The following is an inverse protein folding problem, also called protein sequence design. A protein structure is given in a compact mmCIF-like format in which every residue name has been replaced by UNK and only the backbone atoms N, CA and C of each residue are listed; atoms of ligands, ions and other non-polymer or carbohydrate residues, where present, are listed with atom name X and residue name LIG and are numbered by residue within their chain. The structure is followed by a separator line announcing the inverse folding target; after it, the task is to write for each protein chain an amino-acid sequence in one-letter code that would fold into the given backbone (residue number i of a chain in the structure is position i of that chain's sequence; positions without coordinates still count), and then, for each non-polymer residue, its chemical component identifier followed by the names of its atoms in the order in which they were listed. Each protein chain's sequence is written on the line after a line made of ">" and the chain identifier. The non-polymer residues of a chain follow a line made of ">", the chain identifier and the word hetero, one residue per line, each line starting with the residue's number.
data_IF_808192970017
#
_entry.id   IF_808192970017
#
_cell.length_a   1.000
_cell.length_b   1.000
_cell.length_c   1.000
_cell.angle_alpha   90.00
_cell.angle_beta   90.00
_cell.angle_gamma   90.00
#
_symmetry.space_group_name_H-M   'P 1'
#
loop_
_entity.id
_entity.type
_entity.pdbx_description
1 polymer ?
#
# COMPACT_ATOMS: atom_id res chain seq x y z
N UNK A 1 -23.93 -17.43 3.01
CA UNK A 1 -23.24 -17.77 1.67
C UNK A 1 -22.89 -16.42 0.48
N UNK A 2 -21.59 -16.03 1.51
CA UNK A 2 -21.26 -14.84 0.18
C UNK A 2 -20.64 -15.38 -1.56
N UNK A 3 -21.55 -15.38 -2.05
CA UNK A 3 -21.55 -15.57 -3.73
C UNK A 3 -20.08 -14.99 -3.83
N UNK A 4 -19.58 -15.60 -4.47
CA UNK A 4 -17.82 -15.25 -4.29
C UNK A 4 -18.18 -14.73 -6.06
N UNK A 5 -18.16 -13.86 -6.04
CA UNK A 5 -17.93 -13.70 -8.00
C UNK A 5 -16.83 -13.90 -8.68
N UNK A 6 -16.51 -14.97 -10.13
CA UNK A 6 -15.64 -15.28 -10.58
C UNK A 6 -14.24 -14.83 -10.50
N UNK A 7 -13.14 -15.08 -10.46
CA UNK A 7 -12.17 -14.57 -10.96
C UNK A 7 -12.09 -14.03 -12.07
N UNK A 8 -11.65 -12.32 -12.30
CA UNK A 8 -11.72 -11.86 -13.16
C UNK A 8 -10.63 -11.60 -14.25
N UNK A 9 -10.30 -11.05 -15.25
CA UNK A 9 -9.31 -10.26 -15.65
C UNK A 9 -8.30 -9.00 -15.13
N UNK A 10 -7.59 -8.91 -15.14
CA UNK A 10 -6.54 -7.49 -14.75
C UNK A 10 -5.58 -7.23 -15.80
N UNK A 11 -5.71 -5.91 -15.94
CA UNK A 11 -4.44 -5.40 -16.87
C UNK A 11 -3.81 -5.11 -15.53
N UNK A 12 -2.39 -4.77 -15.12
CA UNK A 12 -1.46 -3.76 -14.52
C UNK A 12 -0.82 -3.02 -15.11
N UNK A 13 -0.69 -1.83 -15.56
CA UNK A 13 0.39 -1.15 -15.74
C UNK A 13 1.57 -0.76 -15.00
N UNK A 14 2.50 -0.96 -15.45
CA UNK A 14 3.84 -0.95 -14.45
C UNK A 14 4.08 -1.73 -14.10
N UNK A 15 5.42 -2.33 -14.74
CA UNK A 15 6.49 -3.56 -13.85
C UNK A 15 7.30 -3.26 -13.17
N UNK A 16 7.12 -2.21 -12.22
CA UNK A 16 8.06 -1.61 -11.23
C UNK A 16 7.53 -2.46 -10.02
N UNK A 17 8.20 -2.58 -8.77
CA UNK A 17 7.70 -3.25 -7.64
C UNK A 17 6.57 -3.12 -7.34
N UNK A 18 5.79 -2.66 -7.39
CA UNK A 18 4.22 -2.39 -7.07
C UNK A 18 3.74 -3.59 -7.55
N UNK A 19 3.45 -2.80 -9.11
CA UNK A 19 3.16 -3.81 -10.22
C UNK A 19 3.26 -5.10 -10.45
N UNK A 20 4.03 -5.54 -10.33
CA UNK A 20 4.97 -6.68 -10.15
C UNK A 20 3.99 -7.95 -8.90
N UNK A 21 3.96 -7.12 -7.69
CA UNK A 21 3.34 -7.45 -6.33
C UNK A 21 1.69 -7.16 -6.49
N UNK A 22 1.47 -6.21 -7.59
CA UNK A 22 -0.39 -6.59 -7.91
C UNK A 22 -0.54 -7.79 -8.79
N UNK A 23 0.09 -7.65 -9.54
CA UNK A 23 0.36 -9.24 -10.69
C UNK A 23 0.36 -10.34 -9.58
N UNK A 24 1.44 -10.79 -8.95
CA UNK A 24 1.05 -11.95 -8.57
C UNK A 24 0.40 -12.13 -7.41
N UNK A 25 -0.04 -11.24 -6.72
CA UNK A 25 -1.69 -10.67 -5.87
C UNK A 25 -2.40 -11.57 -6.75
N UNK A 26 -2.97 -10.77 -7.84
CA UNK A 26 -4.37 -10.91 -8.75
C UNK A 26 -4.10 -12.55 -9.15
N UNK A 27 -2.90 -12.83 -9.51
CA UNK A 27 -2.52 -14.61 -10.22
C UNK A 27 -2.71 -15.83 -8.72
N UNK A 28 -1.99 -15.02 -7.99
CA UNK A 28 -2.45 -15.99 -6.10
C UNK A 28 -3.87 -16.43 -6.12
N UNK A 29 -4.57 -14.92 -6.58
CA UNK A 29 -6.22 -15.47 -6.04
C UNK A 29 -7.04 -15.68 -7.72
N UNK A 30 -6.04 -16.30 -8.38
CA UNK A 30 -6.88 -16.88 -9.74
C UNK A 30 -7.35 -15.76 -10.82
N UNK A 31 -6.69 -14.24 -11.13
CA UNK A 31 -6.99 -14.15 -12.32
C UNK A 31 -6.56 -13.95 -13.13
N UNK A 32 -6.23 -13.62 -14.38
CA UNK A 32 -5.75 -13.78 -15.33
C UNK A 32 -5.23 -12.32 -15.22
N UNK A 33 -3.92 -12.25 -15.90
CA UNK A 33 -3.14 -10.74 -15.36
C UNK A 33 -2.75 -10.53 -16.84
N UNK A 34 -2.93 -9.70 -17.39
CA UNK A 34 -2.17 -9.01 -17.98
C UNK A 34 -0.92 -7.85 -17.67
N UNK A 35 0.18 -7.94 -18.08
CA UNK A 35 1.14 -7.02 -17.35
C UNK A 35 1.71 -6.32 -18.24
N UNK A 36 1.61 -4.65 -18.41
CA UNK A 36 2.21 -3.88 -19.45
C UNK A 36 3.07 -2.87 -19.15
N UNK A 37 4.49 -3.03 -19.53
CA UNK A 37 5.22 -1.75 -19.31
C UNK A 37 6.14 -1.42 -20.77
N UNK A 38 6.77 -0.29 -20.72
CA UNK A 38 7.81 0.47 -21.84
C UNK A 38 8.98 -0.72 -21.86
N UNK A 39 9.55 -1.35 -20.66
CA UNK A 39 10.55 -1.35 -20.50
C UNK A 39 10.99 -2.81 -21.14
N UNK A 40 12.15 -3.06 -22.13
CA UNK A 40 12.09 -4.31 -23.57
C UNK A 40 12.63 -5.63 -22.50
N UNK A 41 12.90 -5.33 -21.29
CA UNK A 41 13.04 -7.10 -20.76
C UNK A 41 11.76 -6.92 -18.99
N UNK A 42 10.69 -7.14 -20.04
CA UNK A 42 9.53 -6.80 -19.32
C UNK A 42 9.02 -8.50 -18.82
N UNK A 43 9.13 -9.45 -19.49
CA UNK A 43 9.01 -11.04 -19.34
C UNK A 43 10.30 -11.43 -18.51
N UNK A 44 11.71 -11.41 -18.65
CA UNK A 44 12.70 -11.60 -17.24
C UNK A 44 12.47 -10.82 -16.28
N UNK A 45 11.94 -9.28 -16.57
CA UNK A 45 11.71 -9.13 -14.79
C UNK A 45 10.72 -9.72 -14.36
N UNK A 46 9.47 -10.17 -14.94
CA UNK A 46 8.31 -10.72 -14.03
C UNK A 46 9.22 -12.28 -13.65
N UNK A 47 9.71 -12.95 -14.40
CA UNK A 47 10.15 -13.99 -14.19
C UNK A 47 11.56 -14.18 -13.28
N UNK A 48 12.01 -12.95 -12.89
CA UNK A 48 12.98 -12.47 -11.82
C UNK A 48 12.29 -12.35 -10.52
N UNK A 49 11.03 -11.75 -10.78
CA UNK A 49 10.70 -11.25 -9.28
C UNK A 49 9.79 -12.52 -8.89
N UNK A 50 8.85 -12.85 -9.55
CA UNK A 50 8.48 -14.24 -8.96
C UNK A 50 8.62 -15.26 -7.74
N UNK A 51 9.65 -15.64 -8.02
CA UNK A 51 10.39 -17.03 -6.90
C UNK A 51 10.41 -15.68 -5.41
N UNK A 52 10.74 -14.41 -5.20
CA UNK A 52 10.24 -13.67 -4.04
C UNK A 52 8.93 -13.34 -3.42
N UNK A 53 8.46 -13.33 -4.62
CA UNK A 53 6.78 -12.64 -4.62
C UNK A 53 5.71 -14.02 -4.18
N UNK A 54 6.13 -15.27 -4.62
CA UNK A 54 5.41 -16.75 -4.46
C UNK A 54 5.82 -16.91 -2.75
N UNK A 55 6.78 -16.65 -2.50
CA UNK A 55 7.62 -16.82 -1.10
C UNK A 55 6.05 -16.21 0.16
N UNK A 56 5.99 -15.11 -0.62
CA UNK A 56 4.93 -14.12 0.40
C UNK A 56 3.35 -14.45 0.03
N UNK A 57 2.71 -15.59 -0.53
CA UNK A 57 1.36 -16.00 -1.08
C UNK A 57 1.30 -17.22 -0.80
N UNK A 58 0.92 -17.53 0.26
CA UNK A 58 0.34 -18.82 0.70
C UNK A 58 -0.24 -19.77 -0.02
N UNK A 59 0.31 -20.75 -0.63
CA UNK A 59 -0.24 -22.34 -1.55
C UNK A 59 -0.07 -21.38 -2.79
N UNK A 60 1.13 -20.64 -3.59
CA UNK A 60 1.60 -20.47 -4.50
C UNK A 60 2.89 -20.93 -4.95
N UNK A 61 3.14 -20.73 -6.34
CA UNK A 61 4.33 -20.81 -6.56
C UNK A 61 4.93 -20.24 -7.97
N UNK A 62 5.94 -20.15 -8.09
CA UNK A 62 6.26 -19.38 -8.78
C UNK A 62 5.91 -19.53 -10.71
N UNK A 63 5.67 -20.97 -10.82
CA UNK A 63 5.37 -21.36 -11.74
C UNK A 63 4.13 -20.89 -12.23
N UNK A 64 3.42 -21.31 -11.38
CA UNK A 64 1.68 -21.50 -10.98
C UNK A 64 1.60 -19.99 -11.17
N UNK A 65 1.69 -18.39 -10.53
CA UNK A 65 1.61 -17.23 -11.01
C UNK A 65 1.93 -17.09 -11.99
N UNK A 66 2.82 -17.65 -12.74
CA UNK A 66 3.55 -17.08 -14.35
C UNK A 66 2.63 -17.42 -15.33
N UNK A 67 2.08 -19.18 -14.96
CA UNK A 67 0.93 -19.25 -15.89
C UNK A 67 -0.35 -18.25 -16.25
N UNK A 68 -0.41 -17.55 -15.53
CA UNK A 68 -1.79 -16.61 -15.42
C UNK A 68 -1.26 -15.15 -15.60
N UNK A 69 -0.12 -15.17 -15.78
CA UNK A 69 1.01 -13.49 -15.98
C UNK A 69 1.00 -13.67 -17.40
N UNK A 70 0.36 -12.85 -18.39
CA UNK A 70 1.03 -12.47 -19.71
C UNK A 70 1.84 -11.29 -19.62
N UNK A 71 2.53 -11.13 -20.88
CA UNK A 71 3.14 -9.67 -20.76
C UNK A 71 2.75 -9.15 -22.25
N UNK A 72 2.85 -7.70 -22.04
CA UNK A 72 2.93 -6.88 -23.43
C UNK A 72 3.16 -5.74 -23.32
N UNK A 73 3.72 -4.90 -24.51
CA UNK A 73 3.87 -3.65 -24.51
C UNK A 73 2.72 -2.50 -25.03
N UNK A 74 1.67 -3.13 -25.28
CA UNK A 74 0.57 -2.66 -26.26
C UNK A 74 -0.94 -2.52 -24.83
N UNK A 75 -0.90 -1.26 -24.71
CA UNK A 75 -1.80 -0.78 -23.79
C UNK A 75 -3.30 -1.84 -23.82
N UNK A 76 -3.56 -1.12 -25.11
CA UNK A 76 -5.15 -1.87 -25.50
C UNK A 76 -5.30 -2.93 -25.70
N UNK A 77 -4.21 -3.95 -25.55
CA UNK A 77 -3.96 -5.34 -25.86
C UNK A 77 -4.51 -5.79 -24.31
N UNK A 78 -3.56 -5.16 -23.25
CA UNK A 78 -3.36 -5.30 -21.86
C UNK A 78 -5.12 -4.92 -21.36
N UNK A 79 -5.59 -3.57 -21.84
CA UNK A 79 -6.96 -3.87 -21.10
C UNK A 79 -8.20 -3.73 -21.32
N UNK A 80 -8.29 -4.72 -22.69
CA UNK A 80 -9.37 -4.63 -23.49
C UNK A 80 -10.33 -5.87 -23.27
N UNK A 81 -10.02 -6.93 -22.00
CA UNK A 81 -10.90 -7.09 -21.46
C UNK A 81 -10.79 -7.07 -19.88
N UNK A 82 -10.27 -6.21 -19.59
CA UNK A 82 -9.56 -6.18 -17.68
C UNK A 82 -11.03 -5.50 -17.21
N UNK A 83 -11.55 -6.31 -16.10
CA UNK A 83 -12.47 -5.72 -14.76
C UNK A 83 -11.81 -4.87 -14.33
N UNK A 84 -10.23 -4.76 -13.58
CA UNK A 84 -9.53 -3.69 -13.56
C UNK A 84 -8.55 -3.49 -13.95
N UNK A 85 -8.04 -2.46 -13.59
CA UNK A 85 -7.14 -1.94 -14.70
C UNK A 85 -6.38 -1.11 -13.35
N UNK A 86 -5.12 -1.72 -12.94
CA UNK A 86 -3.82 -1.20 -11.72
C UNK A 86 -3.14 -0.47 -12.29
N UNK A 87 -3.25 0.58 -12.07
CA UNK A 87 -1.92 0.95 -13.08
C UNK A 87 -0.82 1.92 -11.77
N UNK A 88 0.74 1.38 -11.82
CA UNK A 88 1.71 1.54 -11.19
C UNK A 88 2.95 2.50 -11.54
N UNK A 89 2.20 3.28 -12.90
CA UNK A 89 3.13 4.17 -13.58
C UNK A 89 3.60 5.07 -12.23
N UNK A 90 4.70 6.27 -13.20
CA UNK A 90 5.35 7.41 -12.48
C UNK A 90 3.93 7.97 -12.00
N UNK A 91 4.51 8.75 -10.79
CA UNK A 91 4.01 9.51 -10.00
C UNK A 91 4.35 11.42 -10.57
N UNK A 92 3.28 11.00 -11.84
CA UNK A 92 3.51 12.44 -12.98
C UNK A 92 1.86 12.43 -13.28
N UNK A 93 1.25 13.27 -12.72
CA UNK A 93 -0.51 13.50 -13.16
C UNK A 93 -0.66 14.00 -15.00
N UNK A 94 0.06 14.34 -15.59
CA UNK A 94 -0.13 14.40 -16.89
C UNK A 94 0.14 13.23 -17.73
N UNK A 95 1.12 12.16 -17.05
CA UNK A 95 1.00 10.71 -17.69
C UNK A 95 0.13 10.12 -17.30
N UNK A 96 -0.59 10.16 -15.87
CA UNK A 96 -1.59 9.21 -15.39
C UNK A 96 -2.90 10.18 -16.31
N UNK A 97 -3.16 11.50 -16.19
CA UNK A 97 -4.04 11.49 -16.83
C UNK A 97 -4.37 10.80 -19.24
N UNK A 98 -3.26 11.16 -19.31
CA UNK A 98 -3.10 10.34 -20.50
C UNK A 98 -3.32 9.08 -20.62
N UNK A 99 -2.92 8.53 -19.71
CA UNK A 99 -2.49 7.01 -19.68
C UNK A 99 -4.37 6.33 -19.02
N UNK A 100 -5.02 6.88 -18.60
CA UNK A 100 -6.61 6.82 -18.06
C UNK A 100 -7.21 7.56 -19.00
N UNK A 101 -7.21 7.94 -19.95
CA UNK A 101 -7.63 8.14 -20.97
C UNK A 101 -7.65 7.48 -22.17
N UNK A 102 -6.10 7.16 -22.50
CA UNK A 102 -6.34 5.85 -23.53
C UNK A 102 -6.96 4.29 -23.12
N UNK A 103 -6.20 4.16 -21.90
CA UNK A 103 -7.17 2.94 -21.36
C UNK A 103 -8.68 2.53 -21.32
N UNK A 104 -9.25 3.91 -21.01
CA UNK A 104 -10.51 3.79 -21.16
C UNK A 104 -11.77 3.63 -22.09
N UNK A 105 -10.28 4.04 -23.52
CA UNK A 105 -10.65 4.03 -24.59
C UNK A 105 -10.90 2.38 -25.39
N UNK A 106 -9.88 1.20 -25.02
CA UNK A 106 -10.17 -0.19 -24.96
C UNK A 106 -10.57 -1.00 -24.35
N UNK A 107 -10.42 -0.89 -22.89
CA UNK A 107 -11.26 -1.30 -21.63
C UNK A 107 -12.27 -1.23 -21.74
N UNK A 108 -13.36 -2.66 -21.22
CA UNK A 108 -14.29 -2.37 -20.74
C UNK A 108 -15.45 -0.84 -20.02
N UNK A 109 -16.77 -0.58 -20.89
CA UNK A 109 -17.30 0.28 -20.36
C UNK A 109 -17.13 0.24 -18.39
N UNK A 110 -17.56 -1.21 -17.82
CA UNK A 110 -17.84 -1.28 -16.38
C UNK A 110 -16.26 -1.22 -15.88
N UNK A 111 -15.45 -1.71 -16.73
CA UNK A 111 -13.97 -1.83 -15.51
C UNK A 111 -13.64 -0.74 -14.81
N UNK A 112 -12.96 -0.82 -13.38
CA UNK A 112 -12.54 -0.09 -12.32
C UNK A 112 -11.24 0.20 -12.86
N UNK A 113 -11.48 1.08 -12.66
CA UNK A 113 -9.43 2.15 -13.12
C UNK A 113 -9.18 2.65 -11.88
N UNK A 114 -7.75 1.81 -11.29
CA UNK A 114 -7.69 2.37 -9.89
C UNK A 114 -6.01 2.76 -10.36
N UNK A 115 -5.48 3.66 -9.43
CA UNK A 115 -3.99 3.94 -9.47
C UNK A 115 -3.43 3.79 -8.41
N UNK A 116 -2.48 2.96 -8.03
CA UNK A 116 -1.67 2.99 -6.90
C UNK A 116 -0.68 4.04 -6.52
N UNK A 117 -1.18 5.41 -7.10
CA UNK A 117 -0.61 6.76 -6.50
C UNK A 117 -0.24 7.09 -5.21
N UNK A 118 1.03 7.50 -4.61
CA UNK A 118 0.56 7.48 -2.84
C UNK A 118 0.35 9.21 -2.87
N UNK A 119 0.35 10.07 -4.27
CA UNK A 119 0.37 11.99 -3.59
C UNK A 119 -1.08 11.80 -4.74
N UNK A 120 -0.48 12.05 -5.48
CA UNK A 120 -1.67 12.16 -6.79
C UNK A 120 -3.21 11.87 -6.65
N UNK A 121 -4.25 12.53 -6.14
CA UNK A 121 -5.63 12.47 -5.68
C UNK A 121 -6.45 12.07 -7.14
N UNK A 122 -7.48 11.22 -6.65
CA UNK A 122 -8.48 10.77 -8.36
C UNK A 122 -8.89 12.10 -8.70
N UNK A 123 -9.21 13.09 -8.23
CA UNK A 123 -9.88 14.68 -8.66
C UNK A 123 -9.08 15.01 -9.48
N UNK A 124 -7.81 15.18 -9.12
CA UNK A 124 -6.39 15.35 -10.06
C UNK A 124 -6.32 14.89 -11.46
N UNK A 125 -6.12 13.27 -11.56
CA UNK A 125 -6.15 12.56 -12.67
C UNK A 125 -7.16 13.12 -13.36
N UNK A 126 -8.26 12.96 -12.83
CA UNK A 126 -9.80 13.02 -14.10
C UNK A 126 -10.32 14.15 -14.48
N UNK A 127 -9.71 15.19 -13.96
CA UNK A 127 -9.89 16.55 -14.29
C UNK A 127 -10.34 16.82 -15.90
N UNK A 128 -9.77 16.00 -16.45
CA UNK A 128 -9.71 16.22 -18.12
C UNK A 128 -10.07 15.31 -18.87
N UNK A 129 -10.58 14.44 -17.87
CA UNK A 129 -11.07 12.55 -18.22
C UNK A 129 -12.88 12.78 -18.44
N UNK A 130 -13.44 12.69 -19.30
CA UNK A 130 -15.04 12.18 -19.56
C UNK A 130 -15.65 11.96 -18.67
N UNK A 131 -17.00 12.25 -17.84
CA UNK A 131 -17.51 11.89 -16.71
C UNK A 131 -17.67 10.35 -16.68
N UNK A 132 -17.59 9.65 -18.12
CA UNK A 132 -18.03 8.33 -17.62
C UNK A 132 -16.89 7.36 -17.24
N UNK A 133 -15.57 8.12 -17.86
CA UNK A 133 -14.10 7.85 -17.34
C UNK A 133 -13.97 8.17 -15.79
N UNK A 134 -14.10 9.19 -15.37
CA UNK A 134 -14.27 9.74 -13.95
C UNK A 134 -14.93 9.17 -12.89
N UNK A 135 -16.25 8.64 -13.23
CA UNK A 135 -17.15 7.74 -12.78
C UNK A 135 -16.65 6.54 -11.89
N UNK A 136 -15.59 5.54 -12.78
CA UNK A 136 -15.29 4.95 -12.42
C UNK A 136 -13.60 4.60 -12.19
N UNK A 137 -13.15 6.00 -12.25
CA UNK A 137 -11.56 6.05 -11.46
C UNK A 137 -11.71 6.63 -9.98
N UNK A 138 -10.20 5.83 -9.53
CA UNK A 138 -10.23 6.04 -8.21
C UNK A 138 -9.12 5.87 -7.62
N UNK A 139 -8.28 6.60 -6.70
CA UNK A 139 -6.92 5.90 -5.98
C UNK A 139 -7.31 4.19 -5.07
N UNK A 140 -6.50 3.58 -5.33
CA UNK A 140 -6.45 2.34 -4.70
C UNK A 140 -4.92 1.85 -4.31
N UNK A 141 -4.43 3.09 -3.26
CA UNK A 141 -3.61 2.88 -2.55
C UNK A 141 -2.67 1.60 -1.93
N UNK A 142 -2.07 1.22 -1.84
CA UNK A 142 -1.68 -0.03 -1.21
C UNK A 142 -0.81 0.63 -0.30
N UNK A 143 -0.38 -0.74 0.51
CA UNK A 143 0.79 -0.46 1.32
C UNK A 143 1.82 -1.22 0.63
N UNK A 144 3.09 -0.83 0.59
CA UNK A 144 4.20 -1.70 -0.12
C UNK A 144 5.07 -3.15 1.22
N UNK A 145 4.26 -4.12 0.68
CA UNK A 145 4.66 -4.59 -0.65
C UNK A 145 3.09 -5.06 -0.12
N UNK A 146 2.30 -4.51 -1.17
CA UNK A 146 0.82 -5.20 -1.62
C UNK A 146 0.51 -6.69 -1.92
N UNK A 147 1.27 -7.64 -1.90
CA UNK A 147 1.24 -9.16 -1.41
C UNK A 147 1.22 -9.71 -0.17
N UNK A 148 1.66 -8.43 0.81
CA UNK A 148 2.09 -8.67 2.07
C UNK A 148 1.09 -8.06 3.14
N UNK A 149 1.33 -6.72 2.69
CA UNK A 149 0.85 -5.63 3.73
C UNK A 149 -1.08 -5.90 3.37
N UNK A 150 -1.69 -6.08 4.27
CA UNK A 150 -3.48 -6.57 3.83
C UNK A 150 -3.98 -5.07 3.63
N UNK A 151 -3.37 -3.71 4.21
CA UNK A 151 -4.25 -2.33 3.57
C UNK A 151 -4.13 -1.89 2.08
N UNK A 152 -5.13 -1.13 1.70
CA UNK A 152 -5.83 -0.60 0.24
C UNK A 152 -6.96 0.28 1.04
N UNK A 153 -5.93 1.53 0.98
CA UNK A 153 -6.59 3.12 0.92
C UNK A 153 -7.45 3.23 -0.29
N UNK A 154 -8.98 3.41 -0.49
CA UNK A 154 -9.56 3.46 -1.58
C UNK A 154 -10.19 4.84 -1.31
N UNK A 155 -9.87 5.72 -2.10
CA UNK A 155 -10.01 7.02 -2.04
C UNK A 155 -10.61 7.91 -3.74
N UNK A 156 -11.50 7.83 -3.85
CA UNK A 156 -12.24 8.07 -4.61
C UNK A 156 -12.21 9.94 -4.37
N UNK A 157 -12.50 10.11 -6.10
CA UNK A 157 -12.09 11.76 -6.47
C UNK A 157 -13.73 12.39 -6.49
N UNK A 158 -13.74 13.47 -6.77
CA UNK A 158 -15.35 14.67 -6.55
C UNK A 158 -16.12 13.63 -7.34
N UNK A 159 -15.69 12.87 -8.36
CA UNK A 159 -16.57 12.54 -9.58
C UNK A 159 -17.07 11.03 -10.02
N UNK A 160 -15.91 10.32 -8.88
CA UNK A 160 -16.27 9.20 -8.37
C UNK A 160 -17.25 8.30 -8.03
N UNK A 161 -18.24 7.64 -8.50
CA UNK A 161 -19.35 6.81 -8.30
C UNK A 161 -19.43 6.05 -6.48
N UNK A 162 -20.75 6.67 -6.13
CA UNK A 162 -20.66 5.24 -4.93
C UNK A 162 -21.02 3.64 -5.20
N UNK A 163 -21.61 3.25 -6.62
CA UNK A 163 -21.36 2.24 -7.04
C UNK A 163 -19.73 1.57 -7.34
N UNK A 164 -19.05 2.14 -7.75
CA UNK A 164 -17.47 2.44 -8.36
C UNK A 164 -16.50 1.62 -6.79
N UNK A 165 -16.60 2.88 -5.58
CA UNK A 165 -15.99 2.65 -4.38
C UNK A 165 -16.57 1.28 -3.80
N UNK A 166 -17.78 1.10 -3.76
CA UNK A 166 -18.33 -0.39 -3.46
C UNK A 166 -17.74 -1.38 -4.06
N UNK A 167 -17.69 -1.82 -5.08
CA UNK A 167 -17.65 -2.36 -6.15
C UNK A 167 -15.53 -2.70 -5.86
N UNK A 168 -14.77 -1.63 -5.67
CA UNK A 168 -13.04 -1.57 -5.06
C UNK A 168 -13.39 -1.96 -3.73
N UNK A 169 -14.18 -1.66 -3.58
CA UNK A 169 -14.20 -2.37 -1.77
C UNK A 169 -14.26 -3.99 -1.88
N UNK A 170 -15.16 -4.21 -2.71
CA UNK A 170 -15.70 -5.86 -2.86
C UNK A 170 -14.44 -6.42 -3.40
N UNK A 171 -13.73 -5.44 -4.70
CA UNK A 171 -13.25 -6.73 -4.92
C UNK A 171 -11.20 -6.75 -3.80
N UNK A 172 -11.02 -5.49 -3.56
CA UNK A 172 -9.84 -5.98 -2.92
C UNK A 172 -10.21 -6.89 -1.49
N UNK A 173 -11.52 -6.87 -0.98
CA UNK A 173 -11.50 -7.65 -0.30
C UNK A 173 -11.80 -9.24 -0.42
N UNK A 174 -12.15 -9.45 -1.99
CA UNK A 174 -12.01 -10.92 -2.61
C UNK A 174 -10.74 -11.20 -2.84
N UNK A 175 -9.13 -10.05 -3.18
CA UNK A 175 -8.32 -10.48 -2.68
C UNK A 175 -7.69 -10.98 -1.70
N UNK A 176 -8.27 -10.71 -0.45
CA UNK A 176 -7.83 -10.50 0.95
C UNK A 176 -7.27 -9.98 1.40
N UNK A 177 -7.68 -8.59 0.70
CA UNK A 177 -6.92 -7.15 1.31
C UNK A 177 -7.78 -6.53 2.53
N UNK A 178 -7.59 -5.57 2.61
CA UNK A 178 -8.49 -4.65 4.25
C UNK A 178 -8.32 -3.31 3.14
N UNK A 179 -9.50 -3.08 2.37
CA UNK A 179 -9.81 -1.64 1.98
C UNK A 179 -10.63 -1.16 3.10
N UNK A 180 -9.56 0.27 2.89
CA UNK A 180 -10.48 0.95 3.86
C UNK A 180 -10.99 2.53 2.77
N UNK A 181 -12.13 2.89 3.06
CA UNK A 181 -12.24 4.13 2.58
C UNK A 181 -12.27 5.83 2.84
N UNK A 182 -11.49 6.35 2.36
CA UNK A 182 -11.07 7.36 2.83
C UNK A 182 -12.47 8.24 2.58
N UNK A 183 -12.75 9.20 3.55
CA UNK A 183 -14.30 9.76 2.69
C UNK A 183 -13.80 11.28 2.19
N UNK A 184 -12.59 11.43 2.14
CA UNK A 184 -12.04 12.88 1.20
C UNK A 184 -10.39 12.68 0.52
N UNK A 185 -9.99 13.40 0.20
CA UNK A 185 -8.80 13.98 -0.91
C UNK A 185 -7.81 14.53 0.10
N UNK A 186 -7.04 14.14 0.51
CA UNK A 186 -5.86 14.46 1.59
C UNK A 186 -4.53 13.46 0.68
N UNK A 187 -3.48 14.55 0.28
CA UNK A 187 -1.98 14.36 -0.18
C UNK A 187 -1.41 13.36 1.59
N UNK A 188 -0.62 12.50 0.82
CA UNK A 188 -0.48 11.52 1.79
C UNK A 188 -1.15 10.00 2.04
N UNK A 189 -2.62 10.62 1.97
CA UNK A 189 -3.72 9.44 2.35
C UNK A 189 -3.77 9.38 3.98
N UNK A 190 -3.91 8.54 4.59
CA UNK A 190 -3.55 8.60 6.29
C UNK A 190 -3.00 7.49 6.59
N UNK A 191 -2.43 6.49 5.80
CA UNK A 191 -1.29 5.79 6.09
C UNK A 191 -0.28 6.71 6.05
N UNK A 192 0.38 6.82 5.15
CA UNK A 192 1.44 7.63 4.66
C UNK A 192 1.83 9.00 5.75
N UNK A 193 0.71 9.52 6.24
CA UNK A 193 0.70 10.72 6.92
C UNK A 193 1.33 10.19 8.48
N UNK A 194 0.37 9.09 8.72
CA UNK A 194 1.11 8.65 10.49
C UNK A 194 2.12 7.75 10.24
N UNK A 195 2.34 7.19 8.94
CA UNK A 195 4.29 6.83 9.23
C UNK A 195 5.06 8.31 8.78
N UNK A 196 4.37 8.95 7.90
CA UNK A 196 5.82 10.12 8.31
C UNK A 196 5.92 10.88 9.33
N UNK A 197 4.23 11.20 10.56
CA UNK A 197 4.38 11.92 12.03
C UNK A 197 5.12 10.59 12.82
N UNK A 198 5.13 9.53 12.36
CA UNK A 198 6.58 8.90 13.09
C UNK A 198 8.12 8.82 12.94
N UNK A 199 7.68 8.98 12.07
CA UNK A 199 9.45 8.98 11.16
C UNK A 199 10.45 10.75 11.21
N UNK A 200 8.86 11.36 11.46
CA UNK A 200 9.63 13.01 11.94
C UNK A 200 9.79 12.87 13.43
N UNK A 201 9.32 12.08 14.29
CA UNK A 201 9.85 12.27 15.64
C UNK A 201 11.09 11.25 15.78
N UNK A 202 11.02 9.84 15.12
CA UNK A 202 11.90 8.66 14.87
C UNK A 202 13.50 9.74 14.71
N UNK A 203 13.56 10.49 13.71
CA UNK A 203 14.30 11.17 12.99
C UNK A 203 14.99 12.37 14.26
N UNK A 204 14.27 12.87 14.80
CA UNK A 204 14.77 14.00 16.11
C UNK A 204 15.03 13.35 16.97
N UNK A 205 14.72 12.07 17.60
CA UNK A 205 15.30 11.35 18.77
C UNK A 205 16.75 10.40 17.94
N UNK A 206 16.89 10.34 17.23
CA UNK A 206 18.35 9.49 16.61
C UNK A 206 19.17 11.02 16.39
N UNK A 207 18.83 11.88 15.63
CA UNK A 207 19.74 13.05 15.31
C UNK A 207 19.93 13.75 16.84
N UNK A 208 19.05 14.07 17.92
CA UNK A 208 19.47 14.58 19.18
C UNK A 208 20.42 13.74 19.91
N UNK A 209 20.79 12.36 19.85
CA UNK A 209 21.43 11.64 20.29
C UNK A 209 20.96 11.06 21.81
N UNK A 210 19.78 10.75 21.51
CA UNK A 210 18.87 10.16 22.57
C UNK A 210 18.85 8.81 22.25
N UNK A 211 18.95 7.58 21.38
CA UNK A 211 19.73 6.76 20.71
C UNK A 211 19.66 6.61 19.96
N UNK A 212 19.85 5.52 19.21
CA UNK A 212 20.55 5.08 17.48
C UNK A 212 19.74 4.23 17.09
N UNK A 213 19.49 4.41 15.47
CA UNK A 213 18.68 4.00 14.74
C UNK A 213 18.29 2.62 15.09
N UNK A 214 18.80 1.39 15.50
CA UNK A 214 18.63 -0.21 16.22
C UNK A 214 17.84 0.04 17.39
N UNK A 215 18.44 1.14 18.05
CA UNK A 215 17.14 1.15 19.48
C UNK A 215 16.20 1.44 19.26
N UNK A 216 15.98 2.79 18.60
CA UNK A 216 14.53 3.47 18.15
C UNK A 216 13.76 2.34 17.09
N UNK A 217 14.91 1.67 16.72
CA UNK A 217 13.73 0.30 15.95
C UNK A 217 13.46 -1.01 16.97
N UNK A 218 14.24 -1.16 17.96
CA UNK A 218 13.43 -1.74 19.01
C UNK A 218 12.76 -1.05 19.65
N UNK A 219 12.66 0.11 20.49
CA UNK A 219 11.83 0.80 20.94
C UNK A 219 10.23 0.48 20.41
N UNK A 220 10.60 0.46 18.95
CA UNK A 220 8.97 1.18 18.15
C UNK A 220 8.61 -0.23 18.33
N UNK A 221 9.32 -1.55 17.54
CA UNK A 221 8.92 -2.85 17.85
C UNK A 221 8.05 -3.62 18.65
N UNK A 222 9.25 -3.04 20.01
CA UNK A 222 8.83 -3.60 21.13
C UNK A 222 7.38 -3.27 21.91
N UNK A 223 7.07 -1.99 21.76
CA UNK A 223 5.83 -1.18 21.99
C UNK A 223 4.82 -0.68 21.36
N UNK A 224 5.04 0.40 20.52
CA UNK A 224 3.64 0.85 19.39
C UNK A 224 3.68 0.20 18.88
N UNK A 225 4.64 -0.88 17.73
CA UNK A 225 4.10 -1.56 16.73
C UNK A 225 3.39 -2.64 17.12
N UNK A 226 3.50 -3.25 18.17
CA UNK A 226 3.22 -4.70 18.43
C UNK A 226 1.90 -4.09 19.10
N UNK A 227 1.64 -3.03 19.84
CA UNK A 227 0.64 -2.37 20.48
C UNK A 227 -0.50 -2.44 18.92
N UNK A 228 0.08 -1.54 18.28
CA UNK A 228 -0.90 -0.87 17.68
C UNK A 228 -1.49 -2.03 15.83
N UNK A 229 -0.41 -3.34 15.81
CA UNK A 229 -1.30 -4.09 15.00
C UNK A 229 -1.72 -5.13 15.90
N UNK A 230 -2.39 -4.71 16.83
CA UNK A 230 -3.56 -5.58 17.73
C UNK A 230 -4.51 -4.99 18.02
N UNK A 231 -4.52 -3.50 18.20
CA UNK A 231 -5.99 -2.67 18.21
C UNK A 231 -5.14 -1.22 18.15
N UNK A 232 -6.36 -0.82 17.36
CA UNK A 232 -5.27 0.72 16.52
C UNK A 232 -5.04 1.71 17.52
N UNK A 233 -4.97 2.88 17.65
CA UNK A 233 -4.64 4.13 18.25
C UNK A 233 -5.56 4.51 19.19
N UNK A 234 -6.84 4.88 18.94
CA UNK A 234 -8.14 4.93 19.61
C UNK A 234 -8.50 3.93 20.22
N UNK A 235 -8.82 2.75 20.12
CA UNK A 235 -8.83 1.42 20.77
C UNK A 235 -8.07 1.49 21.59
N UNK A 236 -6.56 1.79 21.96
CA UNK A 236 -5.47 1.72 22.55
C UNK A 236 -5.90 2.72 23.90
N UNK A 237 -6.17 3.48 23.06
CA UNK A 237 -6.88 4.78 24.21
C UNK A 237 -7.96 4.98 25.19
N UNK A 238 -9.00 3.74 24.51
CA UNK A 238 -9.82 4.14 24.94
C UNK A 238 -9.80 2.44 25.89
N UNK A 239 -9.30 1.58 25.64
CA UNK A 239 -8.68 0.38 26.56
C UNK A 239 -7.92 1.01 27.97
N UNK A 240 -7.20 2.22 27.83
CA UNK A 240 -6.32 2.61 28.30
C UNK A 240 -7.01 3.60 29.55
N UNK A 241 -8.41 3.83 29.18
CA UNK A 241 -9.04 4.44 30.27
C UNK A 241 -9.87 3.59 31.55
N UNK A 242 -9.69 1.92 31.19
CA UNK A 242 -10.16 1.42 31.98
C UNK A 242 -11.91 1.14 31.83
N UNK A 243 -12.59 0.82 32.83
CA UNK A 243 -14.39 0.73 32.38
C UNK A 243 -14.59 2.18 32.14
N UNK A 244 -14.32 3.42 32.50
CA UNK A 244 -14.39 4.51 31.73
C UNK A 244 -14.07 4.79 30.39
N UNK A 245 -13.12 4.25 29.61
CA UNK A 245 -12.77 4.57 28.49
C UNK A 245 -12.16 5.76 28.28
N UNK A 246 -12.44 5.92 26.59
CA UNK A 246 -11.63 7.10 26.21
C UNK A 246 -12.21 8.44 26.77
N UNK A 247 -13.67 8.65 27.66
CA UNK A 247 -13.82 9.70 28.33
C UNK A 247 -13.20 10.10 29.47
N UNK A 248 -13.08 8.58 30.12
CA UNK A 248 -12.08 8.82 31.61
C UNK A 248 -10.77 9.09 30.82
N UNK A 249 -10.23 8.53 29.96
CA UNK A 249 -8.62 9.20 29.62
C UNK A 249 -8.39 10.39 28.86
N UNK A 250 -9.46 11.17 28.44
CA UNK A 250 -9.57 12.34 27.70
C UNK A 250 -9.82 13.38 28.82
N UNK A 251 -10.66 13.22 29.83
CA UNK A 251 -10.25 13.86 31.13
C UNK A 251 -8.98 14.34 31.60
N UNK A 252 -8.07 12.98 32.09
CA UNK A 252 -7.17 12.86 32.91
C UNK A 252 -6.03 13.34 31.49
N UNK A 253 -5.88 13.23 30.25
CA UNK A 253 -4.98 13.19 29.74
C UNK A 253 -4.84 14.52 28.51
N UNK A 254 -6.09 14.66 27.96
CA UNK A 254 -6.64 15.37 26.95
C UNK A 254 -6.20 17.04 27.58
N UNK A 255 -5.73 17.44 28.10
CA UNK A 255 -5.36 18.80 28.47
C UNK A 255 -4.15 18.68 28.62
N UNK A 256 -2.99 17.65 28.10
CA UNK A 256 -1.68 17.80 28.26
C UNK A 256 -1.08 17.41 27.03
N UNK A 257 -2.03 16.72 26.00
CA UNK A 257 -1.88 16.17 24.68
C UNK A 257 -0.98 17.39 23.85
N UNK A 258 -2.11 18.35 23.61
CA UNK A 258 -1.67 19.27 22.78
C UNK A 258 -0.75 19.75 23.22
N UNK A 259 0.16 20.39 24.76
CA UNK A 259 1.30 20.61 24.78
C UNK A 259 2.33 19.51 24.65
N UNK A 260 1.92 18.33 24.99
CA UNK A 260 2.82 16.94 24.56
C UNK A 260 3.29 17.10 22.95
N UNK A 261 2.00 17.68 21.85
CA UNK A 261 2.64 17.67 20.67
C UNK A 261 3.32 18.71 19.99
N UNK A 262 3.44 19.67 20.88
CA UNK A 262 4.13 20.87 21.08
C UNK A 262 5.59 21.04 20.87
N UNK A 263 6.37 19.34 21.70
CA UNK A 263 7.52 19.18 22.29
C UNK A 263 7.85 18.25 21.01
N UNK A 264 7.11 17.77 20.44
CA UNK A 264 7.60 17.04 19.51
C UNK A 264 8.32 17.32 18.66
N UNK A 265 9.85 16.90 18.13
CA UNK A 265 10.43 17.27 17.71
C UNK A 265 10.44 17.32 15.85
N UNK A 266 10.98 18.60 15.37
CA UNK A 266 11.09 19.43 13.83
C UNK A 266 12.12 19.23 13.10
N UNK A 267 12.96 18.15 13.18
CA UNK A 267 14.34 17.95 12.60
C UNK A 267 14.56 18.41 11.49
N UNK A 268 15.49 19.04 10.85
CA UNK A 268 16.15 19.63 9.53
C UNK A 268 16.97 18.75 9.28
N UNK A 269 16.66 17.99 7.51
CA UNK A 269 17.32 16.83 6.93
C UNK A 269 18.46 17.71 6.26
N UNK A 270 19.19 18.53 7.07
CA UNK A 270 20.32 19.26 6.06
C UNK A 270 21.32 18.14 5.93
N UNK A 271 22.56 18.13 4.73
CA UNK A 271 23.38 17.12 4.36
C UNK A 271 23.67 16.00 5.88
N UNK A 272 24.45 16.53 6.88
CA UNK A 272 24.89 16.09 7.96
C UNK A 272 23.95 15.40 8.34
N UNK A 273 22.84 15.47 8.73
CA UNK A 273 21.66 14.96 9.16
C UNK A 273 21.39 13.64 8.87
N UNK A 274 21.15 14.07 7.17
CA UNK A 274 21.14 12.22 6.18
C UNK A 274 22.32 11.78 6.41
N UNK A 275 23.65 12.21 6.20
CA UNK A 275 24.93 11.37 6.38
C UNK A 275 24.72 10.52 7.56
N UNK A 276 24.17 11.06 9.21
CA UNK A 276 23.84 10.71 10.26
C UNK A 276 23.39 9.16 10.20
N UNK A 277 22.16 9.90 9.39
CA UNK A 277 20.83 8.41 9.38
C UNK A 277 21.16 7.58 8.59
N UNK A 278 21.66 7.72 7.45
CA UNK A 278 21.98 6.90 6.20
C UNK A 278 23.21 5.96 7.10
N UNK A 279 24.29 6.57 7.15
CA UNK A 279 25.25 5.51 8.39
C UNK A 279 24.71 4.90 9.25
N UNK A 280 24.29 5.34 10.31
CA UNK A 280 23.53 4.48 11.42
C UNK A 280 22.73 3.60 11.05
N UNK A 281 21.67 3.69 9.88
CA UNK A 281 20.80 2.76 9.35
C UNK A 281 21.70 1.71 8.84
N UNK A 282 22.77 1.96 7.50
CA UNK A 282 23.51 1.01 7.08
C UNK A 282 24.33 0.34 7.97
N UNK A 283 25.08 0.70 8.96
CA UNK A 283 25.74 -0.07 9.92
C UNK A 283 24.31 -1.01 10.60
N UNK A 284 23.62 -0.36 10.63
CA UNK A 284 22.85 -1.83 11.72
C UNK A 284 22.00 -2.63 10.32
N UNK A 285 21.42 -2.48 9.39
CA UNK A 285 21.22 -3.07 8.51
C UNK A 285 21.74 -3.77 7.14
N UNK A 286 23.17 -2.84 6.93
CA UNK A 286 23.60 -3.20 5.93
C UNK A 286 22.93 -2.68 4.66
N UNK A 287 23.68 -2.61 3.45
CA UNK A 287 23.97 -1.84 2.35
C UNK A 287 23.71 -2.78 1.29
N UNK A 288 23.23 -2.20 -0.02
CA UNK A 288 23.20 -3.26 -1.60
C UNK A 288 22.07 -4.23 -1.79
N UNK A 289 22.03 -4.59 -2.74
CA UNK A 289 21.36 -5.81 -3.27
C UNK A 289 20.98 -7.26 -2.20
N UNK A 290 22.00 -7.65 -1.54
CA UNK A 290 22.03 -8.56 -1.09
C UNK A 290 21.90 -8.31 0.59
N UNK A 291 21.88 -7.14 1.08
CA UNK A 291 21.37 -6.68 2.32
C UNK A 291 19.94 -6.54 2.04
N UNK A 292 19.36 -5.72 0.92
CA UNK A 292 18.05 -5.61 0.66
C UNK A 292 17.21 -7.31 0.41
N UNK A 293 18.03 -8.25 -0.18
CA UNK A 293 17.18 -9.32 -0.57
C UNK A 293 16.76 -10.30 1.14
N UNK A 294 17.70 -10.13 2.14
CA UNK A 294 18.06 -11.10 3.59
C UNK A 294 16.86 -9.99 3.69
N UNK A 295 16.85 -8.69 4.25
CA UNK A 295 15.96 -8.15 4.81
C UNK A 295 14.55 -8.10 3.97
N UNK A 296 14.50 -8.18 3.20
CA UNK A 296 12.78 -8.46 2.54
C UNK A 296 12.29 -9.17 3.17
N UNK A 297 12.99 -10.86 2.72
CA UNK A 297 12.59 -11.93 3.41
C UNK A 297 12.08 -12.26 4.99
N UNK A 298 13.33 -11.59 5.33
CA UNK A 298 13.24 -11.79 6.85
C UNK A 298 11.26 -10.85 7.60
N UNK A 299 11.28 -9.40 6.57
CA UNK A 299 10.28 -9.06 6.67
C UNK A 299 8.82 -9.25 6.64
N UNK A 300 9.06 -10.27 5.20
CA UNK A 300 7.78 -10.98 4.65
C UNK A 300 7.39 -12.00 5.84
N UNK A 301 8.67 -12.98 6.10
CA UNK A 301 7.88 -13.82 6.80
C UNK A 301 7.49 -13.61 8.18
N UNK A 302 8.31 -12.37 9.07
CA UNK A 302 7.40 -11.85 10.04
C UNK A 302 6.25 -11.15 10.29
N UNK A 303 6.21 -10.93 8.87
CA UNK A 303 4.37 -10.04 9.05
C UNK A 303 3.62 -10.68 8.24
N UNK A 304 4.01 -12.08 7.72
CA UNK A 304 2.92 -13.08 6.98
C UNK A 304 2.65 -13.95 8.45
N UNK A 305 3.77 -14.49 9.81
CA UNK A 305 3.35 -14.87 10.90
C UNK A 305 2.61 -13.72 11.56
N UNK A 306 2.78 -12.55 11.65
CA UNK A 306 1.61 -11.70 12.35
C UNK A 306 0.20 -11.64 12.00
N UNK A 307 -0.04 -11.57 10.45
CA UNK A 307 -1.12 -11.73 9.58
C UNK A 307 -1.55 -12.84 10.06
N UNK A 308 -1.04 -14.17 9.82
CA UNK A 308 -1.82 -14.79 10.94
C UNK A 308 -2.21 -15.58 11.79
N UNK A 309 -1.04 -14.72 12.90
CA UNK A 309 -1.62 -15.04 14.11
C UNK A 309 -3.10 -14.11 14.66
N UNK A 310 -2.93 -12.94 14.17
CA UNK A 310 -3.97 -11.72 14.09
C UNK A 310 -5.66 -12.52 14.18
N UNK A 311 -5.44 -13.21 12.33
CA UNK A 311 -6.56 -13.73 11.80
C UNK A 311 -6.91 -15.12 12.70
N UNK A 312 -6.23 -15.75 12.83
CA UNK A 312 -6.35 -17.10 14.32
C UNK A 312 -6.96 -16.65 15.20
N UNK A 313 -6.46 -15.31 15.86
CA UNK A 313 -6.98 -15.06 17.22
C UNK A 313 -8.96 -14.44 17.40
N UNK A 314 -8.88 -13.54 15.64
CA UNK A 314 -10.03 -13.52 15.28
C UNK A 314 -11.17 -14.19 15.31
N UNK A 315 -10.82 -15.41 14.96
CA UNK A 315 -11.91 -16.62 14.98
C UNK A 315 -12.27 -17.51 16.06
N UNK A 316 -11.08 -17.34 16.73
CA UNK A 316 -11.25 -17.79 18.62
C UNK A 316 -12.35 -16.89 18.90
#
# INVERSE_FOLDING_TARGET
>A
MTTTRPPGTAAVVGAGTIGLAWAALLAAYRWEVTITDPRHDLDRAVDEALPMLAAGLPGSDAAGLRGRIRTTHDLAEAVAGARLVQENGPEDVEFKRRLFADAARHAPADALLATSSSGIVATRIAERLPDAVAARLLVAHPFNPPHIVPLVEIVPGERTTETTVTEALALYRSLGRTPVRLRGELPGFAANRLQSAVLQEAFHLVLSGVLDAAELDTVMKTSLGGRYATVGPFESFHLGGGPGGVRHMMRHLGPGLAEGWRRLGHPELDPDAVATLVTQTEAAYGSGPEAYRRRAALRDRKQLALNEALRRAEQS
#
